data_IF_578933833866
#
_entry.id   IF_578933833866
#
_cell.length_a   1.000
_cell.length_b   1.000
_cell.length_c   1.000
_cell.angle_alpha   90.00
_cell.angle_beta   90.00
_cell.angle_gamma   90.00
#
_symmetry.space_group_name_H-M   'P 1'
#
loop_
_entity.id
_entity.type
_entity.pdbx_description
1 polymer ?
#
# COMPACT_ATOMS: atom_id res chain seq x y z
N UNK A 1 10.71 31.75 11.90
CA UNK A 1 11.53 30.97 11.79
C UNK A 1 11.28 29.23 11.80
N UNK A 2 11.06 28.70 10.91
CA UNK A 2 10.17 27.21 10.89
C UNK A 2 11.80 26.28 10.80
N UNK A 3 12.14 25.69 12.16
CA UNK A 3 12.76 24.59 12.33
C UNK A 3 12.08 23.54 11.91
N UNK A 4 13.14 23.29 10.39
CA UNK A 4 12.33 22.00 9.38
C UNK A 4 13.21 20.37 10.32
N UNK A 5 12.37 20.07 10.98
CA UNK A 5 12.56 18.98 11.66
C UNK A 5 13.41 17.54 10.64
N UNK A 6 14.60 17.70 10.95
CA UNK A 6 15.19 16.54 10.05
C UNK A 6 14.98 15.36 10.73
N UNK A 7 13.75 14.73 9.31
CA UNK A 7 13.54 13.24 10.13
C UNK A 7 14.77 11.77 9.96
N UNK A 8 15.00 11.98 11.53
CA UNK A 8 15.94 10.71 11.31
C UNK A 8 15.86 9.24 11.01
N UNK A 9 15.78 9.63 9.70
CA UNK A 9 15.32 8.18 9.01
C UNK A 9 16.51 7.04 8.97
N UNK A 10 16.56 5.78 8.82
CA UNK A 10 17.59 4.84 8.44
C UNK A 10 18.62 5.07 7.47
N UNK A 11 17.22 5.20 6.36
CA UNK A 11 17.69 5.42 4.74
C UNK A 11 16.50 6.50 4.02
N UNK A 12 17.02 6.94 3.13
CA UNK A 12 16.25 7.57 2.34
C UNK A 12 14.91 6.95 1.65
N UNK A 13 13.62 7.56 1.94
CA UNK A 13 12.33 7.48 1.46
C UNK A 13 12.03 7.85 0.03
N UNK A 14 11.47 7.62 -0.91
CA UNK A 14 10.85 7.47 -2.07
C UNK A 14 9.49 7.46 -2.11
N UNK A 15 8.21 8.17 -2.09
CA UNK A 15 6.71 7.53 -2.55
C UNK A 15 6.65 7.62 -4.08
N UNK A 16 5.73 6.74 -4.51
CA UNK A 16 5.24 7.09 -5.72
C UNK A 16 3.86 6.28 -5.85
N UNK A 17 2.87 6.90 -6.60
CA UNK A 17 1.39 6.13 -6.53
C UNK A 17 1.15 6.34 -8.01
N UNK A 18 -0.09 5.95 -8.31
CA UNK A 18 -0.76 6.34 -9.81
C UNK A 18 -1.87 6.29 -9.78
N UNK A 19 -2.82 7.25 -10.76
CA UNK A 19 -3.94 7.28 -10.76
C UNK A 19 -4.31 7.45 -12.00
N UNK A 20 -5.00 7.44 -12.71
CA UNK A 20 -6.27 8.01 -14.31
C UNK A 20 -6.13 9.63 -14.02
N UNK A 21 -5.75 10.33 -15.21
CA UNK A 21 -6.42 11.42 -14.78
C UNK A 21 -8.20 11.79 -14.92
N UNK A 22 -8.88 10.30 -15.14
CA UNK A 22 -10.21 10.86 -15.24
C UNK A 22 -10.42 10.57 -13.60
N UNK A 23 -9.61 9.68 -12.95
CA UNK A 23 -10.20 9.68 -11.22
C UNK A 23 -9.14 10.96 -10.73
N UNK A 24 -8.63 11.76 -10.94
CA UNK A 24 -8.12 13.05 -10.16
C UNK A 24 -8.81 13.10 -9.15
N UNK A 25 -10.21 14.24 -9.77
CA UNK A 25 -11.02 14.91 -8.47
C UNK A 25 -12.02 13.09 -7.77
N UNK A 26 -12.11 12.19 -8.37
CA UNK A 26 -12.69 11.09 -7.64
C UNK A 26 -11.73 10.65 -6.56
N UNK A 27 -10.78 10.44 -6.45
CA UNK A 27 -9.76 10.31 -5.24
C UNK A 27 -8.42 10.76 -5.30
N UNK A 28 -7.43 10.90 -6.22
CA UNK A 28 -6.09 11.20 -6.56
C UNK A 28 -6.21 12.64 -5.77
N UNK A 29 -6.82 13.44 -6.14
CA UNK A 29 -6.71 15.14 -5.36
C UNK A 29 -6.59 14.67 -3.88
N UNK A 30 -7.55 14.05 -3.45
CA UNK A 30 -7.52 13.57 -1.54
C UNK A 30 -6.35 13.22 -1.14
N UNK A 31 -5.90 12.47 -2.12
CA UNK A 31 -4.68 11.42 -1.44
C UNK A 31 -3.24 12.90 -1.50
N UNK A 32 -3.66 13.67 -2.78
CA UNK A 32 -2.19 14.69 -2.69
C UNK A 32 -2.72 15.96 -1.78
N UNK A 33 -3.94 16.07 -1.67
CA UNK A 33 -4.25 16.92 -0.32
C UNK A 33 -3.59 16.97 1.34
N UNK A 34 -3.93 15.56 1.35
CA UNK A 34 -3.55 14.83 2.78
C UNK A 34 -2.00 14.85 2.33
N UNK A 35 -0.95 14.47 1.12
CA UNK A 35 0.43 14.52 1.38
C UNK A 35 0.78 16.06 1.81
N UNK A 36 0.47 16.96 0.97
CA UNK A 36 0.58 18.33 1.62
C UNK A 36 0.32 18.57 2.86
N UNK A 37 -0.39 18.19 3.58
CA UNK A 37 -1.11 18.27 5.00
C UNK A 37 -0.07 17.53 6.11
N UNK A 38 0.42 16.31 5.61
CA UNK A 38 0.79 15.43 6.97
C UNK A 38 2.04 14.74 6.40
N UNK A 39 2.40 14.73 5.15
CA UNK A 39 3.87 14.63 5.13
C UNK A 39 4.91 15.12 5.11
N UNK A 40 5.97 14.65 5.63
CA UNK A 40 7.42 15.77 5.46
C UNK A 40 7.93 16.32 4.56
N UNK A 41 8.37 17.21 4.09
CA UNK A 41 8.63 18.25 3.00
C UNK A 41 9.90 17.83 2.41
N UNK A 42 10.78 16.86 2.97
CA UNK A 42 11.93 16.69 2.75
C UNK A 42 11.43 15.25 2.07
N UNK A 43 10.59 14.55 2.13
CA UNK A 43 10.23 13.06 1.38
C UNK A 43 9.48 13.32 -0.26
N UNK A 44 10.13 12.65 -0.70
CA UNK A 44 9.22 12.97 -2.41
C UNK A 44 8.01 11.88 -2.82
N UNK A 45 7.71 12.58 -3.07
CA UNK A 45 6.45 11.78 -3.64
C UNK A 45 6.58 12.07 -5.80
N UNK A 46 6.35 10.67 -6.00
CA UNK A 46 6.68 10.67 -7.49
C UNK A 46 5.24 9.83 -7.80
N UNK A 47 4.32 11.51 -8.56
CA UNK A 47 2.79 10.82 -8.84
C UNK A 47 2.66 10.74 -10.57
N UNK A 48 2.58 9.31 -10.66
CA UNK A 48 2.42 8.99 -11.91
C UNK A 48 1.01 9.10 -12.44
N UNK A 49 0.99 9.54 -13.29
CA UNK A 49 -0.32 10.11 -14.53
C UNK A 49 -0.78 9.44 -15.98
N UNK A 50 -2.23 8.70 -15.84
CA UNK A 50 -2.25 8.28 -17.29
C UNK A 50 -3.69 8.73 -18.14
N UNK A 51 -3.89 8.68 -19.27
CA UNK A 51 -5.35 9.09 -19.78
C UNK A 51 -5.12 10.74 -19.97
N UNK A 52 -4.15 11.55 -20.56
CA UNK A 52 -4.08 12.66 -21.26
C UNK A 52 -3.25 14.07 -20.18
N UNK A 53 -3.90 15.32 -19.92
CA UNK A 53 -3.37 16.12 -19.22
C UNK A 53 -3.86 16.12 -17.67
N UNK A 54 -3.18 16.25 -16.71
CA UNK A 54 -3.53 16.71 -15.67
C UNK A 54 -4.37 18.72 -15.47
N UNK A 55 -5.38 18.42 -14.80
CA UNK A 55 -6.04 19.55 -14.42
C UNK A 55 -5.07 20.32 -14.05
N UNK A 56 -6.32 22.08 -14.50
CA UNK A 56 -4.95 23.42 -14.45
C UNK A 56 -4.92 23.14 -13.00
N UNK A 57 -6.26 23.04 -12.24
CA UNK A 57 -5.54 23.31 -10.94
C UNK A 57 -4.92 22.05 -9.83
N UNK A 58 -4.50 20.77 -10.27
CA UNK A 58 -3.67 20.01 -10.16
C UNK A 58 -2.27 20.52 -8.40
N UNK A 59 -2.87 19.57 -7.72
CA UNK A 59 -2.09 19.88 -6.41
C UNK A 59 -0.48 19.88 -6.66
N UNK A 60 0.00 21.45 -6.55
CA UNK A 60 1.23 21.22 -6.49
C UNK A 60 2.01 21.78 -5.14
N UNK A 61 3.14 21.06 -4.89
CA UNK A 61 4.05 21.28 -3.81
C UNK A 61 5.42 20.96 -4.38
N UNK A 62 6.46 21.37 -3.99
CA UNK A 62 7.74 21.84 -4.11
C UNK A 62 8.42 19.55 -3.91
N UNK A 63 7.86 18.57 -3.09
CA UNK A 63 7.85 17.81 -3.03
C UNK A 63 6.93 16.65 -3.70
N UNK A 64 6.54 17.46 -4.50
CA UNK A 64 5.28 16.30 -5.16
C UNK A 64 6.24 16.50 -7.07
N UNK A 65 6.76 15.52 -7.34
CA UNK A 65 6.93 15.27 -8.91
C UNK A 65 5.83 14.62 -9.71
N UNK A 66 5.18 15.17 -10.91
CA UNK A 66 4.00 14.63 -11.96
C UNK A 66 4.77 14.00 -13.13
N UNK A 67 4.35 12.79 -12.87
CA UNK A 67 5.02 11.93 -14.38
C UNK A 67 3.89 11.48 -15.25
N UNK A 68 4.03 11.72 -16.58
CA UNK A 68 2.77 10.97 -17.61
C UNK A 68 3.74 9.21 -17.96
N UNK A 69 2.54 8.59 -17.40
CA UNK A 69 2.75 7.10 -17.72
C UNK A 69 2.80 7.38 -19.24
N UNK A 70 1.92 7.58 -20.14
CA UNK A 70 1.72 7.74 -21.49
C UNK A 70 2.95 7.60 -22.20
N UNK A 71 3.99 8.49 -21.64
CA UNK A 71 5.49 8.51 -22.09
C UNK A 71 6.58 7.54 -21.74
N UNK A 72 5.90 6.32 -21.17
CA UNK A 72 6.50 4.81 -20.91
C UNK A 72 5.97 3.91 -21.95
N UNK A 73 7.29 3.70 -23.36
CA UNK A 73 6.49 2.85 -24.35
C UNK A 73 6.57 1.50 -23.57
N UNK A 74 7.13 1.27 -23.22
CA UNK A 74 6.90 -0.31 -22.59
C UNK A 74 5.45 -0.53 -22.50
N UNK A 75 5.23 0.16 -20.89
CA UNK A 75 3.50 0.08 -20.93
C UNK A 75 2.96 0.21 -22.01
N UNK A 76 2.98 1.66 -22.54
CA UNK A 76 1.59 1.84 -23.68
C UNK A 76 2.17 0.62 -24.52
N UNK A 77 2.81 0.15 -25.16
CA UNK A 77 3.03 -1.25 -26.20
C UNK A 77 2.49 -2.33 -25.26
N UNK A 78 2.74 -2.77 -23.72
CA UNK A 78 1.96 -3.50 -23.63
C UNK A 78 -0.01 -3.18 -22.99
N UNK A 79 -0.78 -1.68 -23.27
CA UNK A 79 -1.63 -1.74 -23.03
C UNK A 79 -2.10 -2.00 -24.37
N UNK A 80 -1.57 -1.80 -25.43
CA UNK A 80 -2.19 -1.33 -27.04
C UNK A 80 -1.74 -3.64 -27.11
N UNK A 81 -0.90 -4.43 -26.81
CA UNK A 81 -0.95 -5.64 -27.12
C UNK A 81 -1.79 -5.92 -26.58
N UNK A 82 -2.74 -5.68 -25.48
CA UNK A 82 -3.21 -6.43 -24.20
C UNK A 82 -4.76 -5.53 -24.03
N UNK A 83 -5.26 -5.11 -25.03
CA UNK A 83 -6.22 -3.92 -24.94
C UNK A 83 -7.53 -5.07 -24.65
N UNK A 84 -7.52 -6.38 -24.76
CA UNK A 84 -8.84 -7.16 -24.64
C UNK A 84 -8.73 -7.48 -22.92
N UNK A 85 -7.61 -7.72 -22.44
CA UNK A 85 -7.73 -8.11 -21.02
C UNK A 85 -7.58 -6.80 -19.83
N UNK A 86 -9.00 -6.35 -20.16
CA UNK A 86 -9.38 -4.83 -19.46
C UNK A 86 -9.93 -5.65 -18.01
N UNK A 87 -10.49 -6.45 -17.42
CA UNK A 87 -11.99 -6.64 -17.35
C UNK A 87 -12.84 -7.52 -17.84
N UNK A 88 -13.12 -7.44 -19.14
CA UNK A 88 -13.92 -7.91 -20.06
C UNK A 88 -15.61 -7.59 -19.60
N UNK A 89 -16.77 -7.54 -20.16
CA UNK A 89 -17.71 -7.92 -19.57
C UNK A 89 -18.79 -9.55 -19.80
N UNK A 90 -19.38 -9.32 -18.00
CA UNK A 90 -19.60 -8.33 -17.26
C UNK A 90 -18.07 -8.00 -16.80
N UNK A 91 -17.84 -6.96 -16.57
CA UNK A 91 -16.66 -6.42 -15.67
C UNK A 91 -15.79 -7.09 -14.16
N UNK A 92 -14.91 -7.63 -14.65
CA UNK A 92 -14.40 -8.63 -13.85
C UNK A 92 -12.48 -8.40 -13.25
N UNK A 93 -12.54 -7.38 -11.97
CA UNK A 93 -11.88 -7.15 -12.04
C UNK A 93 -10.00 -8.06 -11.91
N UNK A 94 -10.12 -8.93 -11.04
CA UNK A 94 -9.23 -10.09 -11.74
C UNK A 94 -9.08 -10.19 -12.66
N UNK A 95 -9.31 -10.55 -13.65
CA UNK A 95 -8.71 -10.17 -14.84
C UNK A 95 -8.63 -8.86 -16.01
N UNK A 96 -8.10 -7.75 -15.08
CA UNK A 96 -7.82 -6.56 -16.04
C UNK A 96 -6.86 -6.20 -15.70
N UNK A 97 -5.55 -7.15 -16.51
CA UNK A 97 -3.97 -6.68 -15.98
C UNK A 97 -3.42 -5.50 -16.86
N UNK A 98 -4.57 -4.76 -17.61
CA UNK A 98 -4.08 -3.65 -18.14
C UNK A 98 -4.11 -2.93 -16.98
N UNK A 99 -5.35 -2.46 -15.97
CA UNK A 99 -4.96 -1.47 -14.61
C UNK A 99 -4.34 -1.60 -14.01
N UNK A 100 -3.74 -3.18 -13.51
CA UNK A 100 -3.14 -3.40 -12.83
C UNK A 100 -1.74 -3.20 -12.70
N UNK A 101 -1.40 -3.48 -14.45
CA UNK A 101 0.29 -2.93 -15.15
C UNK A 101 1.00 -1.73 -14.54
N UNK A 102 -0.06 -0.45 -14.36
CA UNK A 102 0.53 0.53 -13.95
C UNK A 102 1.46 0.47 -12.77
N UNK A 103 0.88 0.28 -11.54
CA UNK A 103 2.18 -0.12 -10.92
C UNK A 103 3.33 -0.22 -10.85
N UNK A 104 3.71 -1.72 -11.81
CA UNK A 104 4.77 -2.05 -11.53
C UNK A 104 5.37 -1.88 -12.51
N UNK A 105 4.78 -0.83 -13.54
CA UNK A 105 6.01 -0.36 -14.75
C UNK A 105 6.21 1.17 -13.96
N UNK A 106 5.27 1.87 -13.21
CA UNK A 106 5.41 2.86 -12.43
C UNK A 106 7.01 2.74 -11.92
N UNK A 107 7.03 1.22 -10.92
CA UNK A 107 7.49 1.60 -10.02
C UNK A 107 9.44 1.40 -10.58
N UNK A 108 9.30 0.44 -11.82
CA UNK A 108 10.50 0.08 -12.82
C UNK A 108 10.85 1.08 -13.62
N UNK A 109 9.90 2.21 -14.06
CA UNK A 109 10.09 3.20 -14.94
C UNK A 109 11.14 4.20 -13.66
N UNK A 110 10.39 4.27 -12.33
CA UNK A 110 11.42 5.55 -11.01
C UNK A 110 12.77 5.25 -11.18
N UNK A 111 12.63 3.52 -11.08
CA UNK A 111 14.15 3.29 -10.63
C UNK A 111 15.23 3.54 -11.77
N UNK A 112 15.06 3.28 -13.39
CA UNK A 112 15.84 3.15 -14.66
C UNK A 112 16.12 4.83 -14.86
N UNK A 113 15.41 5.93 -14.28
CA UNK A 113 15.30 7.00 -13.96
C UNK A 113 16.13 7.76 -12.80
N UNK A 114 16.33 6.69 -12.07
CA UNK A 114 17.18 7.39 -10.64
C UNK A 114 18.71 7.42 -11.13
N UNK A 115 19.24 8.59 -10.75
CA UNK A 115 20.17 9.14 -11.75
C UNK A 115 21.88 8.59 -10.63
N UNK A 116 21.56 8.42 -9.51
CA UNK A 116 22.90 7.98 -8.83
C UNK A 116 22.53 6.95 -7.66
N UNK A 117 23.51 6.24 -6.86
CA UNK A 117 23.79 5.39 -5.89
C UNK A 117 23.13 6.30 -4.74
N UNK A 118 22.91 7.51 -4.87
CA UNK A 118 22.62 8.58 -3.79
C UNK A 118 20.95 8.42 -3.39
N UNK A 119 20.19 7.87 -4.55
CA UNK A 119 18.88 7.82 -4.86
C UNK A 119 18.39 6.61 -3.86
N UNK A 120 18.88 5.57 -4.02
CA UNK A 120 19.16 4.61 -3.22
C UNK A 120 18.13 5.01 -1.34
N UNK A 121 17.81 3.71 -0.94
CA UNK A 121 16.89 3.87 0.17
C UNK A 121 15.67 3.10 -0.50
N UNK A 122 14.64 3.09 0.42
CA UNK A 122 13.32 2.69 0.19
C UNK A 122 12.20 3.36 -0.69
N UNK A 123 11.93 2.42 -1.94
CA UNK A 123 11.25 2.89 -2.88
C UNK A 123 9.53 2.49 -2.46
N UNK A 124 8.37 3.53 -2.04
CA UNK A 124 7.44 2.89 -1.43
C UNK A 124 6.40 3.00 -2.61
N UNK A 125 5.46 2.23 -2.46
CA UNK A 125 4.21 2.45 -2.84
C UNK A 125 3.16 2.73 -2.17
N UNK A 126 2.24 3.36 -2.55
CA UNK A 126 0.92 4.21 -2.26
C UNK A 126 0.00 3.85 -2.97
N UNK A 127 -1.70 3.46 -2.89
CA UNK A 127 -2.20 3.78 -3.68
C UNK A 127 -2.93 5.21 -3.86
N UNK A 128 -3.54 5.51 -4.94
CA UNK A 128 -3.75 6.58 -4.88
C UNK A 128 -5.11 7.17 -4.32
N UNK A 129 -5.54 6.54 -3.91
CA UNK A 129 -7.19 6.26 -3.24
C UNK A 129 -6.76 5.61 -1.47
N UNK A 130 -5.50 5.85 -0.52
CA UNK A 130 -5.13 6.07 0.55
C UNK A 130 -5.12 7.21 0.92
N UNK A 131 -5.89 7.68 1.79
CA UNK A 131 -5.73 8.79 2.76
C UNK A 131 -4.71 9.33 3.47
N UNK A 132 -4.07 9.79 4.02
CA UNK A 132 -3.08 10.21 5.15
C UNK A 132 -3.99 11.29 6.59
N UNK A 133 -4.28 10.73 7.62
CA UNK A 133 -5.10 11.19 8.62
C UNK A 133 -4.35 11.69 9.62
N UNK A 134 -2.90 11.56 10.10
CA UNK A 134 -1.54 11.87 11.05
C UNK A 134 -0.74 12.40 10.22
N UNK A 135 0.47 13.06 11.15
CA UNK A 135 1.41 13.26 10.55
C UNK A 135 2.50 12.25 10.56
N UNK A 136 3.31 12.23 9.58
CA UNK A 136 4.44 10.86 9.34
C UNK A 136 5.37 11.42 9.63
N UNK A 137 5.66 10.84 10.68
CA UNK A 137 7.00 10.81 11.31
C UNK A 137 7.98 9.96 10.80
N UNK A 138 9.44 9.84 11.27
CA UNK A 138 10.46 8.64 11.70
C UNK A 138 10.46 7.65 12.10
N UNK A 139 9.35 7.86 13.19
CA UNK A 139 9.06 6.70 14.07
C UNK A 139 8.30 4.91 13.46
N UNK A 140 7.12 6.09 12.46
CA UNK A 140 6.51 5.46 11.62
C UNK A 140 7.42 4.75 10.56
N UNK A 141 7.65 5.55 9.78
CA UNK A 141 8.43 5.34 8.54
C UNK A 141 9.99 4.11 9.25
N UNK A 142 10.70 4.37 9.98
CA UNK A 142 11.79 3.09 10.62
C UNK A 142 10.88 1.96 10.99
N UNK A 143 9.41 1.71 11.45
CA UNK A 143 9.13 0.33 11.81
C UNK A 143 8.16 -0.08 10.37
N UNK A 144 7.82 0.46 9.74
CA UNK A 144 6.89 -0.02 8.58
C UNK A 144 7.85 0.09 7.17
N UNK A 145 9.60 0.54 7.26
CA UNK A 145 10.33 -0.04 6.44
C UNK A 145 11.96 -0.04 7.17
N UNK A 146 11.97 -1.16 7.80
CA UNK A 146 12.92 -1.62 8.54
C UNK A 146 14.38 -2.12 7.83
N UNK A 147 15.30 -1.17 7.67
CA UNK A 147 16.56 -1.79 7.30
C UNK A 147 17.65 -2.98 7.03
N UNK A 148 16.75 -3.77 7.50
CA UNK A 148 16.86 -5.01 7.94
C UNK A 148 16.00 -6.48 6.77
N UNK A 149 15.09 -5.45 6.37
CA UNK A 149 14.86 -6.30 5.06
C UNK A 149 14.56 -5.70 3.53
N UNK A 150 14.39 -6.68 2.78
CA UNK A 150 14.03 -6.51 1.65
C UNK A 150 13.23 -5.84 0.99
N UNK A 151 11.97 -5.93 1.12
CA UNK A 151 10.52 -5.69 0.98
C UNK A 151 9.64 -5.71 2.14
N UNK A 152 8.35 -4.39 2.26
CA UNK A 152 7.90 -4.39 3.37
C UNK A 152 6.86 -4.40 2.52
N UNK A 153 5.30 -5.07 3.19
CA UNK A 153 4.04 -5.67 2.28
C UNK A 153 2.86 -5.79 3.54
N UNK A 154 2.17 -5.70 3.47
CA UNK A 154 0.59 -6.18 3.99
C UNK A 154 0.57 -7.57 3.75
N UNK A 155 0.25 -8.92 4.25
CA UNK A 155 0.57 -9.73 4.51
C UNK A 155 -1.15 -10.23 4.75
N UNK A 156 -1.84 -11.08 4.10
CA UNK A 156 -3.18 -11.84 4.71
C UNK A 156 -3.18 -12.58 5.08
N UNK A 157 -4.26 -13.75 5.97
CA UNK A 157 -3.87 -14.53 6.90
C UNK A 157 -5.66 -14.95 6.57
N UNK A 158 -5.51 -16.39 5.41
CA UNK A 158 -6.56 -17.04 5.36
C UNK A 158 -7.80 -16.86 4.55
N UNK A 159 -8.31 -15.70 4.46
CA UNK A 159 -9.21 -15.49 3.68
C UNK A 159 -9.24 -15.21 2.17
N UNK A 160 -7.64 -14.50 1.88
CA UNK A 160 -6.98 -14.63 0.65
C UNK A 160 -5.92 -14.85 0.75
N UNK A 161 -5.24 -15.63 -0.54
CA UNK A 161 -3.63 -16.25 0.03
C UNK A 161 -2.87 -15.55 -0.41
N UNK A 162 -2.93 -14.09 -0.59
CA UNK A 162 -1.93 -13.29 -1.62
C UNK A 162 -2.09 -11.85 -0.58
N UNK A 163 -1.18 -11.30 -0.36
CA UNK A 163 -0.62 -9.60 0.33
C UNK A 163 -1.87 -8.46 -0.49
N UNK A 164 -1.96 -7.80 0.34
CA UNK A 164 -2.60 -6.33 -0.26
C UNK A 164 -1.65 -5.46 -0.79
N UNK A 165 -1.62 -4.89 -1.97
CA UNK A 165 -0.53 -3.96 -2.42
C UNK A 165 -1.01 -2.42 -2.69
N UNK A 166 -1.92 -2.21 -1.65
CA UNK A 166 -2.06 -0.70 -1.63
C UNK A 166 -1.02 -0.02 -0.65
N UNK A 167 -0.11 -1.06 -0.24
CA UNK A 167 0.76 -0.44 0.64
C UNK A 167 2.28 -1.09 -0.10
N UNK A 168 3.60 -1.06 -0.45
CA UNK A 168 4.70 -1.86 -1.01
C UNK A 168 5.96 -1.04 -0.61
N UNK A 169 6.70 -1.99 0.22
CA UNK A 169 8.06 -1.07 0.22
C UNK A 169 9.45 -1.71 -0.60
N UNK A 170 10.36 -1.48 -1.42
CA UNK A 170 11.15 -1.80 -1.53
C UNK A 170 12.10 -1.35 -1.34
N UNK A 171 13.24 -2.02 -0.47
CA UNK A 171 14.72 -1.57 -0.39
C UNK A 171 16.02 -1.59 -1.28
N UNK A 172 15.83 -0.59 -2.37
CA UNK A 172 17.04 -0.35 -3.03
C UNK A 172 18.48 -0.40 -2.85
N UNK A 173 18.55 -0.25 -1.65
CA UNK A 173 20.10 -1.02 -1.24
C UNK A 173 20.68 -2.05 -1.02
N UNK A 174 19.63 -3.18 -1.29
CA UNK A 174 19.59 -4.88 -1.81
C UNK A 174 19.89 -4.82 -3.64
N UNK A 175 19.86 -5.61 -3.88
CA UNK A 175 20.25 -6.10 -5.23
C UNK A 175 18.69 -6.79 -5.42
N UNK A 176 18.49 -7.89 -4.29
CA UNK A 176 17.12 -8.61 -4.37
C UNK A 176 15.83 -7.65 -4.55
N UNK A 177 15.75 -6.02 -4.63
CA UNK A 177 14.61 -5.55 -4.20
C UNK A 177 14.63 -5.47 -5.75
N UNK A 178 15.98 -5.33 -6.89
CA UNK A 178 15.98 -4.76 -7.55
C UNK A 178 15.45 -5.95 -8.56
N UNK A 179 15.90 -6.91 -8.46
CA UNK A 179 15.09 -8.55 -9.15
C UNK A 179 13.82 -8.51 -9.22
N UNK A 180 13.65 -8.27 -8.07
CA UNK A 180 11.96 -8.82 -7.46
C UNK A 180 11.59 -7.48 -8.34
N UNK A 181 11.56 -6.36 -8.82
CA UNK A 181 10.65 -5.65 -9.69
C UNK A 181 11.32 -5.57 -10.83
N UNK A 182 12.38 -6.05 -11.46
CA UNK A 182 12.47 -6.58 -12.85
C UNK A 182 11.72 -7.96 -13.36
N UNK A 183 11.80 -8.86 -12.46
CA UNK A 183 11.05 -9.72 -12.47
C UNK A 183 9.45 -9.71 -12.56
N UNK A 184 8.95 -8.66 -11.90
CA UNK A 184 7.66 -8.37 -11.60
C UNK A 184 7.22 -8.01 -13.23
N UNK A 185 8.02 -6.61 -13.39
CA UNK A 185 7.86 -6.34 -15.11
C UNK A 185 7.95 -7.95 -15.92
N UNK A 186 8.63 -8.22 -15.71
CA UNK A 186 9.09 -9.73 -16.45
C UNK A 186 7.82 -10.42 -16.86
N UNK A 187 7.09 -10.53 -15.81
CA UNK A 187 5.35 -11.24 -16.33
C UNK A 187 4.48 -10.28 -16.99
N UNK A 188 4.35 -8.56 -17.03
CA UNK A 188 3.93 -8.01 -17.97
C UNK A 188 4.40 -8.04 -19.63
N UNK A 189 5.84 -7.36 -19.49
CA UNK A 189 6.51 -7.53 -21.08
C UNK A 189 6.39 -8.87 -21.51
N UNK A 190 6.33 -9.86 -20.85
CA UNK A 190 6.71 -11.35 -21.68
C UNK A 190 5.25 -11.86 -21.90
N UNK A 191 3.71 -10.98 -21.42
CA UNK A 191 2.47 -11.81 -21.19
C UNK A 191 2.63 -12.94 -19.78
N UNK A 192 3.79 -13.74 -19.08
CA UNK A 192 3.29 -14.49 -18.46
C UNK A 192 2.20 -14.19 -17.47
N UNK A 193 1.97 -12.89 -16.92
CA UNK A 193 1.02 -12.72 -16.24
C UNK A 193 -0.52 -13.01 -16.76
N UNK A 194 -0.85 -13.11 -18.22
CA UNK A 194 -2.31 -13.66 -18.66
C UNK A 194 -2.18 -15.33 -18.49
N UNK A 195 -0.87 -16.11 -17.75
CA UNK A 195 -0.98 -17.64 -17.64
C UNK A 195 -1.59 -17.37 -15.95
N UNK A 196 -1.37 -16.65 -14.93
CA UNK A 196 -1.97 -16.91 -13.56
C UNK A 196 -3.26 -16.76 -13.59
N UNK A 197 -3.59 -17.47 -12.61
CA UNK A 197 -5.23 -17.61 -11.54
C UNK A 197 -6.07 -15.69 -11.94
N UNK A 198 -4.89 -15.20 -11.31
CA UNK A 198 -5.55 -13.98 -11.36
C UNK A 198 -5.13 -12.73 -11.93
N UNK A 199 -4.94 -11.95 -12.60
CA UNK A 199 -4.04 -10.91 -13.50
C UNK A 199 -3.72 -9.47 -12.37
N UNK A 200 -3.84 -9.58 -11.42
CA UNK A 200 -3.65 -8.50 -10.21
C UNK A 200 -2.10 -8.33 -9.92
N UNK A 201 -2.22 -7.03 -9.69
CA UNK A 201 -0.45 -6.61 -9.19
C UNK A 201 -0.89 -7.48 -7.73
N UNK A 202 -1.54 -7.32 -6.86
CA UNK A 202 -1.32 -8.48 -5.98
C UNK A 202 -1.45 -10.04 -5.79
N UNK A 203 -1.72 -10.29 -6.60
CA UNK A 203 -1.71 -11.45 -7.12
C UNK A 203 -0.21 -12.60 -7.32
N UNK A 204 -0.06 -11.43 -8.45
CA UNK A 204 1.86 -11.57 -9.29
C UNK A 204 2.54 -11.28 -7.91
N UNK A 205 2.92 -10.35 -7.17
CA UNK A 205 3.35 -10.15 -6.36
C UNK A 205 3.33 -10.96 -5.21
N UNK A 206 2.69 -11.30 -4.65
CA UNK A 206 2.41 -12.77 -3.70
C UNK A 206 3.05 -13.71 -4.74
N UNK A 207 2.73 -14.33 -5.28
CA UNK A 207 3.38 -15.58 -6.61
C UNK A 207 4.73 -15.27 -6.32
N UNK A 208 5.49 -14.22 -6.89
CA UNK A 208 7.48 -13.61 -6.87
C UNK A 208 7.51 -13.86 -5.96
N UNK A 209 6.71 -13.08 -4.50
CA UNK A 209 7.37 -13.14 -3.46
C UNK A 209 7.69 -14.25 -2.40
N UNK A 210 6.25 -15.11 -2.87
CA UNK A 210 7.33 -16.93 -2.42
C UNK A 210 8.41 -17.27 -3.38
N UNK A 211 8.35 -17.14 -4.22
CA UNK A 211 9.40 -17.52 -5.23
C UNK A 211 10.92 -16.88 -4.83
N UNK A 212 10.83 -15.60 -4.44
CA UNK A 212 12.21 -14.87 -4.19
C UNK A 212 12.76 -15.24 -2.76
N UNK A 213 11.48 -15.59 -1.58
CA UNK A 213 11.70 -15.91 -0.29
C UNK A 213 12.85 -17.26 -0.34
N UNK A 214 12.32 -18.44 -1.63
CA UNK A 214 13.21 -19.43 -1.93
C UNK A 214 14.37 -18.98 -2.07
N UNK A 215 14.94 -17.99 -2.61
CA UNK A 215 16.61 -17.08 -3.02
C UNK A 215 16.82 -16.11 -1.96
N UNK A 216 16.04 -16.43 -1.08
CA UNK A 216 16.52 -15.86 0.35
C UNK A 216 15.93 -14.15 0.91
N UNK A 217 15.28 -13.24 -0.39
CA UNK A 217 14.44 -12.23 0.41
C UNK A 217 13.71 -11.83 1.03
N UNK A 218 14.12 -11.10 2.27
CA UNK A 218 13.86 -10.61 3.57
C UNK A 218 12.55 -9.99 3.49
N UNK A 219 11.41 -10.32 3.78
CA UNK A 219 9.76 -9.80 3.47
C UNK A 219 9.67 -9.38 4.84
N UNK A 220 9.05 -7.93 5.16
CA UNK A 220 8.72 -7.38 6.65
C UNK A 220 7.28 -7.41 6.24
N UNK A 221 6.61 -8.20 6.99
CA UNK A 221 4.99 -8.31 6.60
C UNK A 221 4.44 -7.52 7.98
N UNK A 222 3.88 -6.17 7.40
CA UNK A 222 3.06 -4.99 8.55
C UNK A 222 1.70 -5.93 8.70
N UNK A 223 1.00 -7.15 8.82
CA UNK A 223 0.07 -7.55 9.38
C UNK A 223 -0.29 -8.84 8.90
N UNK A 224 0.95 -9.74 9.71
CA UNK A 224 0.85 -11.23 9.69
C UNK A 224 -0.36 -11.66 10.22
N UNK A 225 -1.11 -11.11 11.00
CA UNK A 225 -2.44 -11.70 11.33
C UNK A 225 -3.94 -11.29 10.90
N UNK A 226 -3.59 -10.36 9.69
CA UNK A 226 -5.13 -9.83 8.81
C UNK A 226 -5.73 -10.64 7.92
N UNK A 227 -6.54 -11.48 8.91
CA UNK A 227 -7.36 -12.10 8.31
C UNK A 227 -8.83 -11.59 7.74
N UNK A 228 -8.57 -10.49 6.64
CA UNK A 228 -9.54 -9.74 6.21
C UNK A 228 -8.77 -9.47 4.94
N UNK A 229 -9.94 -8.74 4.36
CA UNK A 229 -10.03 -8.24 2.96
C UNK A 229 -9.06 -6.55 2.79
N UNK A 230 -9.10 -5.96 4.49
CA UNK A 230 -8.59 -4.60 4.15
C UNK A 230 -7.38 -4.98 5.06
N UNK A 231 -6.20 -5.50 4.60
CA UNK A 231 -5.33 -5.94 5.77
C UNK A 231 -4.40 -4.05 6.24
N UNK A 232 -5.18 -2.83 5.71
CA UNK A 232 -4.03 -1.72 5.98
C UNK A 232 -4.73 -1.60 7.67
N UNK A 233 -5.98 -2.02 7.52
CA UNK A 233 -6.94 -2.17 9.38
C UNK A 233 -5.96 -2.76 10.48
N UNK A 234 -5.29 -3.69 10.15
CA UNK A 234 -4.47 -5.07 11.06
C UNK A 234 -3.01 -4.48 10.92
N UNK A 235 -2.72 -3.26 10.18
CA UNK A 235 -1.49 -3.16 10.58
C UNK A 235 -0.92 -1.87 11.34
N UNK A 236 0.52 -1.29 11.60
CA UNK A 236 0.80 -0.03 12.05
C UNK A 236 0.39 0.76 11.29
N UNK A 237 0.20 1.01 9.49
CA UNK A 237 -0.54 1.78 8.83
C UNK A 237 -2.01 2.10 9.43
N UNK A 238 -2.84 1.55 10.10
CA UNK A 238 -4.18 1.80 10.56
C UNK A 238 -4.45 3.16 11.20
N UNK A 239 -3.08 4.01 11.49
CA UNK A 239 -3.21 4.75 12.84
C UNK A 239 -2.77 6.12 12.04
N UNK A 240 -2.78 5.77 10.99
CA UNK A 240 -1.83 7.00 9.94
C UNK A 240 -3.03 7.18 8.79
N UNK A 241 -3.20 6.45 7.86
CA UNK A 241 -3.85 6.34 6.63
C UNK A 241 -5.55 5.75 6.26
N UNK A 242 -6.25 5.71 6.07
CA UNK A 242 -7.35 5.52 5.45
C UNK A 242 -7.19 4.81 3.70
N UNK A 243 -7.50 3.48 3.61
CA UNK A 243 -7.69 2.92 2.17
C UNK A 243 -9.05 3.13 2.22
N UNK A 244 -9.39 3.97 0.53
CA UNK A 244 -10.73 3.69 0.31
C UNK A 244 -11.38 2.57 -0.50
N UNK A 245 -11.12 2.02 -0.19
CA UNK A 245 -11.42 0.42 -1.35
C UNK A 245 -13.13 0.85 -1.95
N UNK A 246 -12.76 -0.23 -3.26
CA UNK A 246 -13.82 -0.02 -3.99
C UNK A 246 -15.28 1.27 -3.98
N UNK A 247 -16.37 0.90 -3.81
CA UNK A 247 -16.88 1.74 -3.83
C UNK A 247 -17.14 2.66 -2.88
N UNK A 248 -16.33 2.88 -1.81
CA UNK A 248 -15.95 3.72 -0.83
C UNK A 248 -15.04 5.28 -1.17
N UNK A 249 -14.72 4.95 -3.20
CA UNK A 249 -13.75 6.04 -3.11
C UNK A 249 -14.75 6.98 -4.02
N UNK A 250 -15.83 6.84 -4.43
CA UNK A 250 -16.66 7.77 -4.54
C UNK A 250 -17.71 8.67 -3.23
N UNK A 251 -17.61 8.32 -2.19
CA UNK A 251 -18.28 8.33 -0.99
C UNK A 251 -17.82 9.77 -0.54
N UNK A 252 -17.31 10.86 -1.15
CA UNK A 252 -17.31 12.04 -0.89
C UNK A 252 -17.87 12.71 0.65
N UNK A 253 -18.22 12.56 1.44
CA UNK A 253 -19.18 13.21 2.57
C UNK A 253 -19.47 11.86 3.33
N UNK A 254 -19.44 10.65 3.38
CA UNK A 254 -19.91 10.17 4.56
C UNK A 254 -18.91 9.94 5.74
N UNK A 255 -19.08 10.21 7.05
CA UNK A 255 -18.25 10.68 8.02
C UNK A 255 -17.39 8.96 8.24
N UNK A 256 -16.57 9.13 7.63
CA UNK A 256 -15.41 8.15 7.91
C UNK A 256 -15.38 7.78 9.60
N UNK A 257 -16.06 6.34 9.54
CA UNK A 257 -16.31 5.80 10.97
C UNK A 257 -15.21 4.03 10.62
N UNK A 258 -13.60 4.51 10.92
CA UNK A 258 -13.00 3.97 10.45
C UNK A 258 -13.52 2.36 11.47
N UNK A 259 -13.70 1.39 10.94
CA UNK A 259 -13.96 0.04 12.00
C UNK A 259 -12.72 -0.54 12.83
N UNK A 260 -11.44 0.16 12.52
CA UNK A 260 -10.41 -0.35 13.20
C UNK A 260 -10.23 0.86 14.75
N UNK A 261 -10.16 1.59 14.24
CA UNK A 261 -10.75 2.82 15.40
C UNK A 261 -11.81 2.72 16.47
N UNK A 262 -12.78 2.00 16.12
CA UNK A 262 -13.82 1.23 17.27
C UNK A 262 -13.42 0.62 17.80
N UNK A 263 -12.69 -0.32 17.10
CA UNK A 263 -11.77 -1.63 17.72
C UNK A 263 -10.98 -1.07 19.22
N UNK A 264 -9.98 0.20 18.47
CA UNK A 264 -8.72 0.34 18.90
C UNK A 264 -9.43 1.09 20.54
N UNK A 265 -10.55 1.83 20.68
CA UNK A 265 -11.28 2.68 21.47
C UNK A 265 -11.28 0.88 22.19
N UNK A 266 -11.67 0.17 22.27
CA UNK A 266 -12.56 -1.06 23.05
C UNK A 266 -11.06 -1.83 23.38
N UNK A 267 -10.20 -1.65 22.54
CA UNK A 267 -8.85 -2.27 23.07
C UNK A 267 -8.21 -1.05 24.24
N UNK A 268 -7.98 -0.03 23.98
CA UNK A 268 -7.65 0.73 24.81
C UNK A 268 -8.48 0.66 26.31
N UNK A 269 -9.88 0.46 26.14
CA UNK A 269 -10.45 0.33 27.55
C UNK A 269 -10.02 -0.58 28.12
N UNK A 270 -10.07 -2.11 27.54
CA UNK A 270 -9.61 -2.96 28.30
C UNK A 270 -8.38 -3.43 28.86
N UNK A 271 -7.46 -2.92 28.31
CA UNK A 271 -6.00 -2.53 28.36
C UNK A 271 -5.84 -1.15 30.17
N UNK A 272 -6.59 -0.07 29.36
CA UNK A 272 -6.52 0.75 30.94
C UNK A 272 -7.54 -0.08 32.24
N UNK A 273 -9.01 -0.42 31.70
CA UNK A 273 -9.17 -0.92 32.96
C UNK A 273 -9.07 -2.54 33.54
N UNK A 274 -8.11 -2.72 32.44
CA UNK A 274 -7.17 -4.43 33.09
C UNK A 274 -7.92 -5.20 33.21
N UNK A 275 -9.09 -5.24 31.89
CA UNK A 275 -10.54 -5.74 31.84
C UNK A 275 -9.78 -7.71 31.41
N UNK A 276 -10.18 -8.66 32.11
CA UNK A 276 -9.97 -9.89 32.13
C UNK A 276 -11.01 -10.79 31.71
N UNK A 277 -12.07 -10.11 31.52
CA UNK A 277 -13.45 -11.08 31.40
C UNK A 277 -14.08 -10.02 30.19
N UNK A 278 -14.44 -10.60 29.33
CA UNK A 278 -15.23 -10.24 28.04
C UNK A 278 -16.31 -11.13 27.44
N UNK A 279 -17.09 -10.29 26.94
CA UNK A 279 -18.34 -10.71 26.64
C UNK A 279 -18.62 -9.58 25.14
N UNK A 280 -18.78 -10.91 24.26
CA UNK A 280 -19.03 -10.05 22.65
C UNK A 280 -20.51 -10.73 22.25
N UNK A 281 -21.53 -9.79 21.80
CA UNK A 281 -22.78 -10.61 21.18
C UNK A 281 -22.23 -10.71 19.82
N UNK A 282 -22.70 -11.40 19.13
CA UNK A 282 -22.61 -11.24 17.80
C UNK A 282 -21.17 -11.35 16.55
N UNK A 283 -20.15 -12.57 17.67
CA UNK A 283 -19.28 -12.72 16.46
C UNK A 283 -19.59 -13.44 15.10
N UNK A 284 -19.67 -12.51 14.02
CA UNK A 284 -20.10 -12.86 13.18
C UNK A 284 -18.64 -14.14 12.03
N UNK A 285 -17.38 -13.92 12.67
CA UNK A 285 -16.78 -14.94 12.23
C UNK A 285 -15.15 -15.08 13.07
N UNK A 286 -15.32 -14.60 14.43
CA UNK A 286 -14.35 -14.21 15.54
C UNK A 286 -12.84 -13.77 15.78
N UNK A 287 -12.86 -12.99 14.88
CA UNK A 287 -11.86 -12.54 13.92
C UNK A 287 -11.68 -10.91 15.30
N UNK A 288 -12.91 -10.45 15.97
CA UNK A 288 -13.12 -9.36 16.61
C UNK A 288 -12.81 -10.07 18.29
N UNK A 289 -13.47 -11.00 18.15
CA UNK A 289 -12.98 -11.79 19.66
C UNK A 289 -11.63 -12.06 19.90
N UNK A 290 -10.57 -12.87 18.46
CA UNK A 290 -9.40 -12.85 18.72
C UNK A 290 -8.31 -11.39 18.96
N UNK A 291 -9.03 -10.51 18.70
CA UNK A 291 -8.01 -9.33 18.54
C UNK A 291 -8.53 -8.66 20.00
N UNK A 292 -10.14 -8.45 20.42
CA UNK A 292 -10.25 -8.11 22.22
C UNK A 292 -9.77 -9.24 22.90
N UNK A 293 -9.56 -10.67 22.33
CA UNK A 293 -8.88 -11.34 23.54
C UNK A 293 -7.37 -11.31 23.67
N UNK A 294 -6.42 -11.16 22.37
CA UNK A 294 -5.27 -10.10 22.40
C UNK A 294 -4.89 -9.54 23.48
N UNK A 295 -5.91 -8.41 23.35
CA UNK A 295 -5.66 -7.06 24.17
C UNK A 295 -5.91 -7.63 25.70
N UNK A 296 -6.69 -8.24 25.67
CA UNK A 296 -7.06 -8.75 27.43
C UNK A 296 -5.39 -10.14 27.34
N UNK A 297 -5.19 -10.78 27.36
CA UNK A 297 -4.22 -11.24 27.34
C UNK A 297 -2.55 -10.53 27.65
N UNK A 298 -2.93 -9.23 27.38
CA UNK A 298 -1.42 -8.42 28.18
C UNK A 298 -1.70 -8.07 29.15
N UNK A 299 -2.88 -8.13 30.05
CA UNK A 299 -3.26 -8.07 31.42
C UNK A 299 -3.15 -9.15 32.29
N UNK A 300 -3.21 -9.94 31.91
CA UNK A 300 -3.34 -11.68 32.63
C UNK A 300 -3.05 -12.76 31.50
N UNK A 301 -2.07 -13.84 33.06
CA UNK A 301 -2.02 -14.82 31.59
C UNK A 301 -3.58 -15.89 31.39
N UNK A 302 -4.67 -15.73 32.32
CA UNK A 302 -5.75 -16.06 31.80
C UNK A 302 -7.05 -14.99 31.56
N UNK A 303 -8.02 -15.27 30.29
CA UNK A 303 -9.19 -14.30 30.12
C UNK A 303 -10.15 -15.32 29.98
N UNK A 304 -11.26 -14.73 30.71
CA UNK A 304 -12.74 -15.61 30.40
C UNK A 304 -13.07 -14.83 28.83
N UNK A 305 -13.50 -15.54 28.12
CA UNK A 305 -14.27 -14.78 26.85
C UNK A 305 -15.59 -15.73 26.64
N UNK A 306 -16.99 -15.11 26.59
CA UNK A 306 -17.84 -15.44 26.36
C UNK A 306 -18.37 -15.04 24.70
#
# INVERSE_FOLDING_TARGET
MTIAYKLDLQSPVTVLTSFKVSDYNVYARRFLESWVKFWPKNIRLTAYYDGGKLPKDAIKAKNIIYVSLDKNSELTDFKKRNAQYNGGTPYNYRMDAVKFSHKVFALCDHIRHMSSKKDRGWLCWIDADVITTKKVDSNLLNLILPDSSDVSHLGRLGVIDYSETGFLGFNLNYNKAHDFLRDWKGLYTTNEILGLREWTDAFSFERLLNLHKNHGITAHNLSPYAATLDAFEYSPLAEYFIHFKGGRKTILNAPYQPGPLRYKEIENFITHYKSTKLLEVGTWNGKRALRLLSAALQNSDSVHYV
#
